data_IF_726630605548
#
_entry.id   IF_726630605548
#
_cell.length_a   1.000
_cell.length_b   1.000
_cell.length_c   1.000
_cell.angle_alpha   90.00
_cell.angle_beta   90.00
_cell.angle_gamma   90.00
#
_symmetry.space_group_name_H-M   'P 1'
#
loop_
_entity.id
_entity.type
_entity.pdbx_description
1 polymer ?
#
# COMPACT_ATOMS: atom_id res chain seq x y z
N UNK A 1 -2.82 -11.84 14.96
CA UNK A 1 -2.97 -9.89 15.26
C UNK A 1 -2.43 -9.05 14.55
N UNK A 2 -0.83 -8.98 14.52
CA UNK A 2 -0.03 -8.22 13.78
C UNK A 2 -0.26 -7.75 12.55
N UNK A 3 -0.20 -9.00 11.82
CA UNK A 3 -0.42 -9.09 9.95
C UNK A 3 -1.87 -8.48 10.02
N UNK A 4 -3.09 -8.56 10.65
CA UNK A 4 -4.32 -8.24 10.79
C UNK A 4 -4.15 -6.25 10.94
N UNK A 5 -3.54 -6.00 11.65
CA UNK A 5 -3.27 -4.71 12.26
C UNK A 5 -2.54 -4.10 10.89
N UNK A 6 -1.72 -4.13 10.84
CA UNK A 6 -0.87 -3.67 9.87
C UNK A 6 -1.53 -3.83 8.49
N UNK A 7 -1.84 -4.73 7.51
CA UNK A 7 -3.19 -4.60 6.83
C UNK A 7 -3.78 -3.65 6.72
N UNK A 8 -5.01 -3.58 7.95
CA UNK A 8 -6.30 -2.77 8.37
C UNK A 8 -5.60 -1.57 8.52
N UNK A 9 -5.15 -0.91 9.43
CA UNK A 9 -3.91 0.59 8.79
C UNK A 9 -4.16 0.65 7.43
N UNK A 10 -3.07 0.39 6.78
CA UNK A 10 -3.07 0.34 5.47
C UNK A 10 -4.03 0.54 4.70
N UNK A 11 -4.83 -0.25 4.44
CA UNK A 11 -6.11 -0.19 3.42
C UNK A 11 -6.99 0.72 4.37
N UNK A 12 -6.86 1.51 5.60
CA UNK A 12 -7.74 2.48 5.82
C UNK A 12 -7.20 3.76 4.62
N UNK A 13 -6.00 4.49 4.59
CA UNK A 13 -4.84 5.05 4.16
C UNK A 13 -4.84 5.12 2.66
N UNK A 14 -5.58 3.97 2.32
CA UNK A 14 -5.56 3.14 0.54
C UNK A 14 -5.68 4.63 0.10
N UNK A 15 -4.57 5.50 -1.06
CA UNK A 15 -4.72 6.15 -1.90
C UNK A 15 -6.07 5.44 -3.19
N UNK A 16 -5.80 4.10 -2.96
CA UNK A 16 -6.80 3.58 -4.56
C UNK A 16 -7.99 3.80 -4.14
N UNK A 17 -8.38 3.25 -3.03
CA UNK A 17 -9.62 3.16 -2.03
C UNK A 17 -9.89 4.68 -2.58
N UNK A 18 -9.42 5.99 -1.39
CA UNK A 18 -9.65 7.36 -1.63
C UNK A 18 -10.01 7.78 -2.97
N UNK A 19 -9.25 7.25 -4.35
CA UNK A 19 -9.46 7.67 -5.75
C UNK A 19 -10.71 7.42 -5.91
N UNK A 20 -11.08 6.09 -5.42
CA UNK A 20 -12.77 5.04 -6.06
C UNK A 20 -13.53 6.23 -5.30
N UNK A 21 -13.63 6.52 -4.35
CA UNK A 21 -14.41 7.15 -3.21
C UNK A 21 -14.69 8.40 -3.90
N UNK A 22 -13.72 9.36 -4.69
CA UNK A 22 -13.56 10.60 -4.82
C UNK A 22 -14.07 10.47 -6.57
N UNK A 23 -14.13 9.82 -7.16
CA UNK A 23 -14.52 9.20 -8.40
C UNK A 23 -15.95 8.91 -8.75
N UNK A 24 -16.22 8.53 -7.11
CA UNK A 24 -18.22 8.16 -6.99
C UNK A 24 -19.11 9.19 -7.69
N UNK A 25 -20.15 9.12 -8.37
CA UNK A 25 -21.07 10.44 -8.54
C UNK A 25 -21.52 10.81 -7.26
N UNK A 26 -21.81 9.86 -6.18
CA UNK A 26 -22.36 10.80 -4.29
C UNK A 26 -22.00 9.50 -3.77
N UNK A 27 -22.03 10.26 -2.79
CA UNK A 27 -22.19 9.54 -1.41
C UNK A 27 -22.48 7.75 -1.41
N UNK A 28 -23.83 8.19 -1.81
CA UNK A 28 -24.58 6.40 -1.40
C UNK A 28 -24.02 5.50 -2.52
N UNK A 29 -23.46 5.96 -4.01
CA UNK A 29 -22.83 5.42 -4.49
C UNK A 29 -21.63 4.49 -4.58
N UNK A 30 -20.70 5.78 -3.75
CA UNK A 30 -19.87 5.50 -3.24
C UNK A 30 -19.42 4.16 -2.09
N UNK A 31 -20.65 4.47 -0.91
CA UNK A 31 -20.88 3.40 0.26
C UNK A 31 -21.21 2.24 -0.44
N UNK A 32 -22.52 1.86 -1.37
CA UNK A 32 -23.21 0.93 -2.16
C UNK A 32 -21.81 0.16 -2.65
N UNK A 33 -20.77 1.03 -3.69
CA UNK A 33 -20.05 0.59 -4.40
C UNK A 33 -19.21 0.02 -3.48
N UNK A 34 -18.12 0.27 -2.12
CA UNK A 34 -17.16 -0.17 -1.30
C UNK A 34 -17.92 -1.55 -0.67
N UNK A 35 -18.96 -1.73 -0.25
CA UNK A 35 -19.96 -2.22 0.70
C UNK A 35 -19.95 -3.68 -0.29
N UNK A 36 -20.95 -3.29 -1.35
CA UNK A 36 -20.69 -4.67 -2.43
C UNK A 36 -19.49 -4.92 -2.87
N UNK A 37 -18.14 -4.38 -3.19
CA UNK A 37 -17.34 -4.76 -3.24
C UNK A 37 -16.40 -5.47 -2.20
N UNK A 38 -16.61 -4.88 -1.01
CA UNK A 38 -16.51 -5.85 0.38
C UNK A 38 -17.18 -7.28 0.49
N UNK A 39 -18.07 -7.15 0.43
CA UNK A 39 -19.25 -8.81 0.28
C UNK A 39 -17.95 -9.68 -1.14
N UNK A 40 -18.11 -8.96 -2.33
CA UNK A 40 -17.43 -10.13 -3.05
C UNK A 40 -16.21 -10.70 -2.84
N UNK A 41 -15.02 -9.42 -2.69
CA UNK A 41 -14.01 -9.54 -2.20
C UNK A 41 -13.48 -10.39 -1.35
N UNK A 42 -14.79 -10.87 -0.13
CA UNK A 42 -14.70 -11.59 0.73
C UNK A 42 -15.21 -13.15 0.65
N UNK A 43 -16.28 -13.10 -0.23
CA UNK A 43 -16.77 -14.75 -0.72
C UNK A 43 -15.81 -14.94 -1.19
N UNK A 44 -14.81 -13.83 -2.60
CA UNK A 44 -13.79 -14.65 -3.36
C UNK A 44 -12.79 -15.31 -2.61
N UNK A 45 -12.06 -14.77 -1.15
CA UNK A 45 -11.29 -14.78 -0.80
C UNK A 45 -11.59 -16.07 0.18
N UNK A 46 -12.43 -16.12 0.50
CA UNK A 46 -12.92 -17.88 1.08
C UNK A 46 -12.73 -18.73 0.18
N UNK A 47 -13.68 -18.63 -1.05
CA UNK A 47 -13.20 -19.71 -1.78
C UNK A 47 -11.47 -19.69 -2.31
N UNK A 48 -10.68 -18.76 -2.61
CA UNK A 48 -9.83 -18.83 -2.84
C UNK A 48 -8.68 -19.60 -1.74
N UNK A 49 -9.22 -19.15 -0.30
CA UNK A 49 -8.70 -19.97 0.77
C UNK A 49 -8.82 -21.28 0.76
N UNK A 50 -10.45 -21.88 0.50
CA UNK A 50 -10.63 -23.12 0.43
C UNK A 50 -10.17 -23.92 -0.88
N UNK A 51 -9.78 -23.32 -1.77
CA UNK A 51 -9.27 -24.24 -3.22
C UNK A 51 -7.42 -24.32 -2.33
N UNK A 52 -6.52 -23.14 -1.65
CA UNK A 52 -5.27 -23.44 -1.11
C UNK A 52 -5.55 -24.76 -0.15
N UNK A 53 -6.35 -24.41 0.95
CA UNK A 53 -6.76 -25.60 1.49
C UNK A 53 -6.70 -26.93 0.63
N UNK A 54 -8.03 -27.38 0.28
CA UNK A 54 -8.33 -28.82 -0.63
C UNK A 54 -6.71 -28.89 -1.41
N UNK A 55 -6.15 -27.90 -1.74
CA UNK A 55 -4.78 -28.69 -2.28
C UNK A 55 -3.86 -29.07 -2.25
N UNK A 56 -3.59 -28.96 -0.53
CA UNK A 56 -2.83 -30.07 0.00
C UNK A 56 -2.74 -31.22 -0.07
N UNK A 57 -4.11 -31.76 -0.36
CA UNK A 57 -4.67 -33.46 -0.30
C UNK A 57 -4.35 -33.50 -1.54
N UNK A 58 -4.03 -32.84 -2.84
CA UNK A 58 -4.21 -33.38 -3.70
C UNK A 58 -2.99 -33.02 -4.55
N UNK A 59 -2.18 -31.94 -3.72
CA UNK A 59 -0.65 -31.98 -4.76
C UNK A 59 0.65 -32.11 -3.47
N UNK A 60 1.04 -33.29 -3.90
CA UNK A 60 2.54 -33.42 -3.12
C UNK A 60 3.62 -32.47 -2.56
N UNK A 61 3.59 -32.25 -1.61
CA UNK A 61 4.64 -30.86 -0.66
C UNK A 61 5.61 -31.05 -1.54
N UNK A 62 5.75 -29.85 -2.67
CA UNK A 62 6.83 -29.55 -3.75
C UNK A 62 7.64 -28.76 -2.95
N UNK A 63 9.13 -29.03 -2.69
CA UNK A 63 10.27 -27.99 -1.89
C UNK A 63 10.54 -26.93 -2.86
N UNK A 64 10.12 -26.96 -4.06
CA UNK A 64 10.40 -26.07 -5.12
C UNK A 64 10.10 -25.02 -5.18
N UNK A 65 8.96 -24.50 -4.24
CA UNK A 65 8.52 -23.06 -3.86
C UNK A 65 7.46 -22.15 -5.53
N UNK A 66 7.15 -23.83 -6.27
CA UNK A 66 6.16 -23.68 -7.28
C UNK A 66 4.79 -23.02 -7.00
N UNK A 67 4.11 -21.95 -7.25
CA UNK A 67 2.85 -21.02 -6.72
C UNK A 67 1.97 -22.67 -6.97
N UNK A 68 1.19 -22.87 -5.84
CA UNK A 68 0.36 -23.79 -5.79
C UNK A 68 -0.96 -23.69 -7.38
N UNK A 69 -1.57 -22.13 -7.20
CA UNK A 69 -2.22 -21.85 -8.57
C UNK A 69 -1.57 -22.76 -9.78
N UNK A 70 -0.81 -22.33 -9.67
CA UNK A 70 0.50 -23.01 -11.32
C UNK A 70 -0.01 -24.09 -11.06
N UNK A 71 0.53 -25.33 -9.79
CA UNK A 71 0.75 -26.46 -9.90
C UNK A 71 -0.55 -27.55 -10.05
N UNK A 72 -1.49 -26.52 -9.43
CA UNK A 72 -3.04 -27.44 -9.43
C UNK A 72 -3.58 -26.69 -11.11
N UNK A 73 -3.22 -25.81 -11.40
CA UNK A 73 -3.52 -25.67 -13.19
C UNK A 73 -2.77 -26.72 -14.22
N UNK A 74 -1.16 -26.46 -13.92
CA UNK A 74 -0.51 -27.64 -14.58
C UNK A 74 -0.99 -29.26 -14.44
N UNK A 75 -1.34 -29.37 -12.74
CA UNK A 75 -1.32 -30.92 -13.01
C UNK A 75 -2.92 -31.97 -13.22
N UNK A 76 -3.66 -30.54 -13.19
CA UNK A 76 -5.50 -31.76 -12.83
C UNK A 76 -6.50 -30.81 -13.98
N UNK A 77 -6.06 -29.64 -14.70
CA UNK A 77 -6.48 -29.30 -15.66
C UNK A 77 -5.75 -29.64 -16.86
N UNK A 78 -6.72 -30.07 -18.13
CA UNK A 78 -5.60 -30.57 -19.39
C UNK A 78 -6.45 -29.83 -20.82
N UNK A 79 -5.65 -29.28 -21.49
CA UNK A 79 -6.19 -28.50 -22.87
C UNK A 79 -6.68 -27.72 -23.02
N UNK A 80 -7.68 -26.92 -23.32
CA UNK A 80 -8.26 -25.45 -23.60
C UNK A 80 -8.73 -24.88 -22.37
N UNK A 81 -8.67 -25.62 -21.30
CA UNK A 81 -9.50 -25.10 -19.99
C UNK A 81 -7.96 -24.58 -19.28
N UNK A 82 -6.56 -25.24 -19.17
CA UNK A 82 -5.62 -24.40 -18.26
C UNK A 82 -4.98 -23.16 -18.76
N UNK A 83 -5.79 -22.96 -20.38
CA UNK A 83 -5.60 -22.00 -21.03
C UNK A 83 -6.10 -21.08 -20.40
N UNK A 84 -7.41 -21.17 -20.49
CA UNK A 84 -8.17 -19.80 -20.07
C UNK A 84 -8.41 -19.62 -18.69
N UNK A 85 -8.16 -20.59 -17.89
CA UNK A 85 -7.36 -20.42 -16.17
C UNK A 85 -6.25 -19.42 -16.48
N UNK A 86 -4.71 -20.11 -16.88
CA UNK A 86 -4.08 -18.98 -16.76
C UNK A 86 -4.38 -17.90 -17.70
N UNK A 87 -5.06 -17.63 -18.56
CA UNK A 87 -5.53 -16.03 -18.54
C UNK A 87 -6.14 -15.44 -18.21
N UNK A 88 -7.33 -15.93 -17.41
CA UNK A 88 -8.14 -15.18 -16.33
C UNK A 88 -7.19 -14.80 -15.09
N UNK A 89 -6.15 -15.99 -14.57
CA UNK A 89 -5.51 -15.09 -13.35
C UNK A 89 -4.12 -14.28 -14.12
N UNK A 90 -3.67 -14.18 -14.95
CA UNK A 90 -3.14 -13.03 -15.60
C UNK A 90 -4.16 -12.00 -15.65
N UNK A 91 -4.95 -11.72 -16.38
CA UNK A 91 -5.80 -10.49 -16.48
C UNK A 91 -6.29 -10.07 -15.26
N UNK A 92 -6.66 -10.57 -13.96
CA UNK A 92 -6.38 -10.07 -12.68
C UNK A 92 -5.61 -9.84 -12.06
N UNK A 93 -4.63 -10.08 -12.33
CA UNK A 93 -3.01 -9.52 -11.85
C UNK A 93 -3.04 -8.16 -12.55
N UNK A 94 -3.45 -8.04 -14.24
CA UNK A 94 -3.02 -7.04 -14.93
C UNK A 94 -4.21 -5.80 -14.40
N UNK A 95 -5.26 -6.08 -14.33
CA UNK A 95 -6.24 -5.13 -13.65
C UNK A 95 -5.80 -4.60 -12.47
N UNK A 96 -5.24 -5.20 -11.69
CA UNK A 96 -4.75 -4.80 -10.15
C UNK A 96 -3.28 -3.80 -10.41
N UNK A 97 -2.46 -4.04 -11.73
CA UNK A 97 -1.32 -3.63 -11.69
C UNK A 97 -1.22 -2.28 -12.45
N UNK A 98 -2.44 -2.29 -13.29
CA UNK A 98 -2.84 -0.85 -14.34
C UNK A 98 -3.56 -0.09 -12.78
N UNK A 99 -4.47 -0.29 -11.77
CA UNK A 99 -4.95 0.42 -10.72
C UNK A 99 -3.73 0.98 -9.97
N UNK A 100 -2.38 0.23 -9.35
CA UNK A 100 -1.22 0.92 -8.89
C UNK A 100 -0.53 1.35 -9.78
N UNK A 101 0.21 1.07 -10.71
CA UNK A 101 0.84 1.92 -11.39
C UNK A 101 -0.19 3.48 -11.89
N UNK A 102 -0.93 3.17 -12.38
CA UNK A 102 -1.79 4.44 -12.47
C UNK A 102 -2.03 5.40 -11.17
N UNK A 103 -2.10 4.82 -9.95
CA UNK A 103 -2.10 5.66 -8.77
C UNK A 103 -0.63 6.37 -8.63
N UNK A 104 0.43 5.14 -8.71
CA UNK A 104 1.84 5.63 -8.21
C UNK A 104 2.43 6.52 -9.24
N UNK A 105 2.01 6.34 -10.51
CA UNK A 105 2.42 7.66 -11.48
C UNK A 105 1.51 8.82 -11.30
N UNK A 106 0.23 8.59 -11.10
CA UNK A 106 -0.80 10.16 -10.69
C UNK A 106 0.33 10.71 -9.59
N UNK A 107 0.33 9.96 -8.29
CA UNK A 107 1.59 10.87 -7.43
C UNK A 107 2.51 11.25 -7.56
N UNK A 108 3.98 10.30 -8.66
CA UNK A 108 4.61 11.19 -8.55
C UNK A 108 4.82 12.18 -9.97
N UNK A 109 3.27 12.25 -10.67
CA UNK A 109 3.26 13.26 -11.72
C UNK A 109 3.00 14.95 -10.80
N UNK A 110 1.74 14.50 -10.17
CA UNK A 110 0.96 15.49 -9.37
C UNK A 110 2.18 16.02 -8.33
N UNK A 111 2.50 15.18 -7.62
CA UNK A 111 2.69 15.57 -6.18
C UNK A 111 4.51 15.54 -5.94
N UNK A 112 5.25 14.77 -7.15
CA UNK A 112 6.86 15.59 -7.45
C UNK A 112 7.00 16.11 -8.69
N UNK A 113 6.48 15.79 -9.65
CA UNK A 113 6.96 16.53 -11.01
C UNK A 113 6.59 18.04 -11.10
N UNK A 114 4.86 18.10 -11.30
CA UNK A 114 3.98 19.30 -11.30
C UNK A 114 4.62 20.36 -10.22
N UNK A 115 4.61 19.48 -8.86
CA UNK A 115 5.21 20.79 -8.52
C UNK A 115 7.07 21.39 -8.00
N UNK A 116 7.66 20.59 -8.83
CA UNK A 116 9.02 20.91 -8.95
C UNK A 116 9.54 21.80 -10.37
N UNK A 117 8.54 21.49 -10.94
CA UNK A 117 8.68 21.89 -12.43
C UNK A 117 7.91 23.47 -12.33
N UNK A 118 8.25 24.21 -13.19
CA UNK A 118 7.50 25.58 -13.55
C UNK A 118 5.76 25.16 -14.44
N UNK A 119 4.91 26.16 -14.70
CA UNK A 119 4.05 25.66 -15.20
C UNK A 119 3.98 24.95 -16.38
N UNK A 120 3.29 23.55 -16.40
CA UNK A 120 3.18 22.79 -17.27
C UNK A 120 1.95 22.79 -17.54
N UNK A 121 2.02 22.97 -19.16
CA UNK A 121 0.92 22.87 -19.98
C UNK A 121 -0.29 21.55 -20.18
N UNK A 122 -0.59 21.10 -20.74
CA UNK A 122 -1.62 19.65 -20.41
C UNK A 122 -0.98 18.87 -21.84
N UNK A 123 -0.25 18.65 -22.54
CA UNK A 123 0.52 18.12 -23.43
C UNK A 123 1.44 17.46 -22.59
N UNK A 124 2.12 18.36 -22.06
CA UNK A 124 3.18 17.81 -21.44
C UNK A 124 3.17 17.06 -19.79
N UNK A 125 1.89 17.49 -19.14
CA UNK A 125 0.97 16.79 -18.44
C UNK A 125 1.57 15.40 -18.43
N UNK A 126 0.47 15.27 -19.67
CA UNK A 126 0.52 13.68 -20.17
C UNK A 126 1.83 13.16 -20.34
N UNK A 127 3.12 13.51 -20.59
CA UNK A 127 4.09 13.13 -21.28
C UNK A 127 4.50 12.69 -20.24
N UNK A 128 4.58 13.91 -18.64
CA UNK A 128 4.92 13.39 -17.70
C UNK A 128 4.48 12.07 -16.98
N UNK A 129 3.10 12.40 -16.90
CA UNK A 129 2.15 11.16 -16.75
C UNK A 129 2.65 9.62 -17.12
N UNK A 130 3.02 9.37 -18.40
CA UNK A 130 3.51 7.92 -19.02
C UNK A 130 4.78 7.91 -18.47
N UNK A 131 5.97 8.67 -18.47
CA UNK A 131 6.83 8.70 -18.25
C UNK A 131 7.07 8.19 -16.66
N UNK A 132 6.36 8.84 -15.74
CA UNK A 132 5.87 7.88 -14.56
C UNK A 132 5.78 6.98 -14.32
N UNK A 133 4.53 6.44 -15.55
CA UNK A 133 4.00 5.07 -15.54
C UNK A 133 5.08 4.46 -15.54
N UNK A 134 6.09 4.65 -16.57
CA UNK A 134 7.16 3.61 -17.17
C UNK A 134 8.32 3.58 -15.97
N UNK A 135 8.56 4.61 -15.27
CA UNK A 135 9.59 5.01 -14.15
C UNK A 135 8.76 4.02 -12.81
N UNK A 136 7.88 3.55 -12.59
CA UNK A 136 7.25 2.99 -11.40
C UNK A 136 7.01 1.37 -11.88
N UNK A 137 6.78 1.06 -13.20
CA UNK A 137 7.02 -0.45 -13.93
C UNK A 137 8.67 -0.39 -13.55
N UNK A 138 9.86 -0.17 -14.20
CA UNK A 138 10.41 -0.29 -13.72
C UNK A 138 11.34 -0.44 -12.47
N UNK A 139 10.97 0.40 -11.58
CA UNK A 139 10.87 0.16 -9.99
C UNK A 139 10.24 -1.37 -9.09
N UNK A 140 9.03 -1.08 -10.34
CA UNK A 140 8.04 -2.45 -9.37
C UNK A 140 9.08 -3.76 -9.71
N UNK A 141 9.59 -4.42 -11.19
CA UNK A 141 9.74 -4.79 -11.72
C UNK A 141 11.10 -4.82 -11.18
N UNK A 142 12.22 -4.35 -10.26
CA UNK A 142 13.18 -4.18 -9.83
C UNK A 142 13.32 -5.00 -8.67
N UNK A 143 12.18 -4.58 -7.81
CA UNK A 143 11.87 -5.16 -6.39
C UNK A 143 11.16 -6.44 -6.96
N UNK A 144 10.56 -6.61 -7.67
CA UNK A 144 9.87 -7.97 -7.72
C UNK A 144 11.32 -9.27 -7.77
N UNK A 145 12.57 -8.90 -8.44
CA UNK A 145 13.35 -9.43 -8.62
C UNK A 145 14.34 -10.26 -7.20
N UNK A 146 13.78 -9.10 -6.47
CA UNK A 146 14.54 -8.82 -4.86
C UNK A 146 13.74 -10.04 -3.98
N UNK A 147 12.33 -10.23 -4.33
CA UNK A 147 11.13 -10.76 -3.27
C UNK A 147 10.28 -11.90 -3.98
N UNK A 148 10.52 -12.90 -3.54
CA UNK A 148 10.66 -14.17 -3.68
C UNK A 148 9.13 -14.60 -3.17
N UNK A 149 9.17 -13.70 -1.74
CA UNK A 149 7.53 -13.96 -1.15
C UNK A 149 6.38 -12.67 -1.27
N UNK A 150 5.67 -13.36 -1.79
CA UNK A 150 4.27 -12.18 -2.08
C UNK A 150 3.70 -11.41 -0.36
N UNK A 151 3.62 -12.69 0.61
CA UNK A 151 3.27 -12.14 1.22
C UNK A 151 4.09 -10.89 2.01
N UNK A 152 5.40 -11.45 1.81
CA UNK A 152 6.53 -10.61 2.40
C UNK A 152 6.50 -9.19 1.76
N UNK A 153 6.53 -9.36 0.77
CA UNK A 153 6.29 -8.07 -0.44
C UNK A 153 4.96 -7.44 0.05
N UNK A 154 3.82 -7.44 0.14
CA UNK A 154 2.79 -7.29 0.77
C UNK A 154 2.88 -6.71 2.00
N UNK A 155 3.64 -7.65 3.20
CA UNK A 155 3.52 -7.18 4.21
C UNK A 155 4.43 -5.80 4.51
N UNK A 156 5.68 -5.76 3.65
CA UNK A 156 6.62 -4.49 3.38
C UNK A 156 5.40 -3.30 3.14
N UNK A 157 5.19 -3.56 1.89
CA UNK A 157 4.09 -2.19 1.24
C UNK A 157 2.98 -1.93 2.31
N UNK A 158 2.49 -2.67 3.54
CA UNK A 158 1.80 -2.38 4.15
C UNK A 158 2.01 -1.56 5.34
N UNK A 159 3.37 -2.13 5.91
CA UNK A 159 4.46 -1.40 6.74
C UNK A 159 4.45 -0.01 6.57
N UNK A 160 4.74 0.29 4.94
CA UNK A 160 5.44 2.10 4.40
C UNK A 160 4.00 2.63 5.06
N UNK A 161 2.90 1.78 4.72
CA UNK A 161 1.16 2.37 4.84
C UNK A 161 1.02 2.71 6.38
N UNK A 162 1.21 1.59 6.58
CA UNK A 162 0.52 1.99 8.30
C UNK A 162 1.48 2.55 9.44
N UNK A 163 2.92 2.26 9.17
CA UNK A 163 3.96 2.83 10.11
C UNK A 163 3.84 4.73 9.38
N UNK A 164 4.02 5.04 8.09
CA UNK A 164 4.54 5.95 7.64
C UNK A 164 3.30 7.33 7.57
N UNK A 165 2.28 6.89 7.33
CA UNK A 165 1.37 7.65 6.76
C UNK A 165 -0.53 7.52 7.65
N UNK A 166 -0.64 6.67 8.22
CA UNK A 166 -1.74 6.01 9.51
C UNK A 166 -2.18 7.35 10.03
N UNK A 167 -0.54 7.36 11.05
CA UNK A 167 -0.84 8.32 12.02
C UNK A 167 -1.11 9.58 11.73
N UNK A 168 -0.42 10.32 10.64
CA UNK A 168 -0.54 11.69 10.12
C UNK A 168 -1.58 11.43 9.83
N UNK A 169 -2.30 10.54 8.91
CA UNK A 169 -3.41 10.77 8.35
C UNK A 169 -4.75 11.02 8.97
N UNK A 170 -5.28 9.68 9.93
CA UNK A 170 -5.95 10.20 11.07
C UNK A 170 -6.02 11.15 11.30
N UNK A 171 -4.75 11.95 12.44
CA UNK A 171 -4.85 13.07 13.17
C UNK A 171 -5.33 14.46 11.95
N UNK A 172 -5.17 14.08 10.75
CA UNK A 172 -5.58 15.28 9.60
C UNK A 172 -7.27 14.80 9.79
N UNK A 173 -7.94 13.79 9.80
CA UNK A 173 -9.34 13.48 9.85
C UNK A 173 -9.99 13.96 11.12
N UNK A 174 -9.52 13.42 12.13
CA UNK A 174 -10.14 13.68 13.55
C UNK A 174 -9.56 14.77 14.18
N UNK A 175 -8.37 15.40 13.80
CA UNK A 175 -8.37 16.72 14.57
C UNK A 175 -8.87 17.66 14.34
N UNK A 176 -9.22 18.70 14.86
CA UNK A 176 -9.54 20.19 14.78
C UNK A 176 -8.42 21.22 15.22
N UNK A 177 -7.87 21.45 13.97
CA UNK A 177 -6.39 22.23 14.10
C UNK A 177 -5.44 22.41 13.20
N UNK A 178 -4.37 22.98 12.91
CA UNK A 178 -3.30 23.10 12.38
C UNK A 178 -2.16 22.87 12.98
N UNK A 179 -2.07 21.62 13.00
CA UNK A 179 -0.39 20.75 13.77
C UNK A 179 0.33 20.84 12.57
N UNK A 180 1.20 21.68 11.88
CA UNK A 180 2.21 20.71 10.58
C UNK A 180 3.28 20.48 11.26
N UNK A 181 3.68 20.71 12.15
CA UNK A 181 4.99 20.13 13.14
C UNK A 181 4.91 18.67 13.24
N UNK A 182 3.52 18.67 14.30
CA UNK A 182 3.27 17.08 14.49
C UNK A 182 3.18 16.45 13.03
N UNK A 183 2.34 16.94 12.24
CA UNK A 183 2.19 16.42 10.61
C UNK A 183 3.60 15.77 9.88
N UNK A 184 4.26 17.01 10.14
CA UNK A 184 6.39 16.52 9.33
C UNK A 184 6.83 15.48 10.20
N UNK A 185 6.91 15.57 11.58
CA UNK A 185 7.52 14.83 12.64
C UNK A 185 7.62 13.47 12.04
N UNK A 186 5.82 12.92 12.53
CA UNK A 186 5.41 11.86 12.22
C UNK A 186 5.29 11.28 10.74
N UNK A 187 4.86 12.04 9.58
CA UNK A 187 5.71 11.64 8.36
C UNK A 187 6.98 11.16 8.15
N UNK A 188 8.04 12.10 7.99
CA UNK A 188 9.52 12.02 8.30
C UNK A 188 9.90 10.43 8.93
N UNK A 189 9.67 10.70 10.02
CA UNK A 189 10.00 9.10 11.18
C UNK A 189 8.72 8.02 10.52
N UNK A 190 8.14 8.48 10.44
CA UNK A 190 7.49 6.85 10.45
C UNK A 190 7.72 6.70 9.12
N UNK A 191 8.27 7.57 7.86
CA UNK A 191 8.43 7.17 6.49
C UNK A 191 9.70 6.37 6.60
N UNK A 192 10.62 7.26 7.15
CA UNK A 192 11.81 6.79 7.32
C UNK A 192 12.26 5.16 7.64
N UNK A 193 11.54 5.28 9.12
CA UNK A 193 11.69 3.70 9.89
C UNK A 193 10.68 2.84 8.77
N UNK A 194 9.79 3.15 7.92
CA UNK A 194 9.23 1.77 7.18
C UNK A 194 10.30 1.62 6.07
N UNK A 195 11.10 2.53 5.57
CA UNK A 195 12.16 2.71 3.91
C UNK A 195 13.08 2.07 4.64
N UNK A 196 13.75 2.72 6.19
CA UNK A 196 14.81 1.35 6.65
C UNK A 196 14.58 0.09 6.70
N UNK A 197 13.30 -0.14 6.98
CA UNK A 197 12.85 -1.99 6.99
C UNK A 197 12.60 -2.30 5.91
N UNK A 198 12.21 -1.60 5.35
CA UNK A 198 12.53 -2.06 3.54
C UNK A 198 13.72 -2.00 2.93
N UNK A 199 14.35 -1.31 3.15
CA UNK A 199 16.21 -1.74 2.77
C UNK A 199 16.69 -2.57 3.31
N UNK A 200 16.10 -2.76 5.00
CA UNK A 200 17.20 -4.15 5.30
C UNK A 200 16.38 -5.27 4.66
N UNK A 201 15.31 -5.62 4.21
CA UNK A 201 14.59 -6.35 3.93
C UNK A 201 15.60 -6.63 2.59
N UNK A 202 15.59 -5.74 1.90
CA UNK A 202 16.49 -6.00 0.46
C UNK A 202 18.25 -6.80 0.47
N UNK A 203 18.34 -6.81 1.52
CA UNK A 203 19.66 -7.19 2.52
C UNK A 203 20.75 -5.56 2.36
N UNK A 204 20.11 -4.72 2.02
CA UNK A 204 21.21 -3.62 2.08
C UNK A 204 21.89 -2.95 3.28
N UNK A 205 21.46 -3.21 3.94
CA UNK A 205 21.48 -2.60 5.71
C UNK A 205 20.70 -3.30 6.61
N UNK A 206 22.00 -3.61 7.50
CA UNK A 206 21.78 -4.56 8.85
C UNK A 206 21.53 -3.46 10.33
N UNK A 207 20.50 -3.15 10.36
CA UNK A 207 19.97 -2.31 11.75
C UNK A 207 19.32 -3.28 12.45
N UNK A 208 19.28 -4.30 12.45
CA UNK A 208 18.60 -5.07 13.48
C UNK A 208 17.08 -4.53 13.86
N UNK A 209 16.44 -3.79 12.96
CA UNK A 209 15.14 -3.97 13.32
C UNK A 209 14.55 -5.20 13.21
N UNK A 210 13.43 -5.62 13.82
CA UNK A 210 12.68 -6.80 13.82
C UNK A 210 11.84 -6.76 12.33
N UNK A 211 12.05 -7.83 11.95
CA UNK A 211 11.50 -7.96 10.71
C UNK A 211 9.54 -8.02 10.11
N UNK A 212 9.16 -7.24 9.63
CA UNK A 212 7.78 -7.55 9.44
C UNK A 212 6.89 -8.54 9.85
N UNK A 213 6.14 -8.56 10.48
CA UNK A 213 5.09 -7.79 11.09
C UNK A 213 5.09 -7.41 12.51
N UNK A 214 6.38 -7.95 13.52
CA UNK A 214 7.01 -7.28 14.48
C UNK A 214 7.25 -5.87 14.32
N UNK A 215 7.95 -5.43 13.64
CA UNK A 215 7.99 -4.34 13.62
C UNK A 215 7.29 -2.77 13.25
N UNK A 216 5.86 -3.69 12.98
CA UNK A 216 4.68 -2.30 12.78
C UNK A 216 4.15 -1.57 13.94
N UNK A 217 4.28 -2.71 15.52
CA UNK A 217 3.48 -1.83 16.27
C UNK A 217 5.02 -0.91 17.06
N UNK A 218 6.33 -1.63 16.75
CA UNK A 218 7.63 -0.36 17.22
C UNK A 218 7.16 1.12 16.62
N UNK A 219 7.07 1.07 15.29
CA UNK A 219 6.90 1.95 14.05
C UNK A 219 5.90 2.66 14.22
N UNK A 220 4.90 2.52 14.54
CA UNK A 220 3.57 3.03 15.11
C UNK A 220 3.95 3.53 16.24
N UNK A 221 4.58 2.87 16.90
CA UNK A 221 4.19 3.82 18.82
C UNK A 221 5.40 5.07 17.95
N UNK A 222 6.85 4.93 17.85
CA UNK A 222 7.74 6.02 17.23
C UNK A 222 7.21 7.20 16.51
N UNK A 223 6.09 6.70 15.07
CA UNK A 223 5.35 7.75 14.43
C UNK A 223 4.81 8.48 15.59
N UNK A 224 3.45 7.27 16.22
CA UNK A 224 2.52 8.41 17.45
C UNK A 224 3.48 9.45 18.57
N UNK A 225 4.96 8.82 18.82
CA UNK A 225 5.32 9.52 19.83
C UNK A 225 5.97 10.87 19.08
N UNK A 226 6.51 10.99 17.92
CA UNK A 226 7.37 11.94 17.50
C UNK A 226 5.37 12.75 16.35
N UNK A 227 4.74 12.51 16.40
CA UNK A 227 3.14 13.33 16.07
C UNK A 227 2.88 14.14 17.23
N UNK A 228 3.33 13.37 18.85
CA UNK A 228 2.68 14.09 19.97
C UNK A 228 4.11 14.92 20.22
N UNK A 229 5.11 15.17 20.12
CA UNK A 229 6.28 15.68 20.34
C UNK A 229 5.63 17.10 19.47
N UNK A 230 5.86 16.60 18.17
CA UNK A 230 5.19 17.63 17.09
C UNK A 230 4.23 18.61 17.56
N UNK A 231 2.61 18.03 18.10
CA UNK A 231 1.37 18.42 18.57
C UNK A 231 1.89 19.30 19.63
N UNK A 232 2.27 19.03 20.48
CA UNK A 232 2.62 19.63 21.80
C UNK A 232 3.61 21.21 21.07
N UNK A 233 4.68 21.08 20.43
CA UNK A 233 5.35 22.45 20.10
C UNK A 233 4.60 23.30 18.82
N UNK A 234 3.61 22.85 18.74
CA UNK A 234 2.62 23.64 17.69
C UNK A 234 1.63 24.13 18.88
N UNK A 235 0.75 23.54 19.62
CA UNK A 235 -0.10 23.86 20.21
C UNK A 235 0.59 25.14 21.80
N UNK A 236 1.67 24.50 21.77
CA UNK A 236 2.32 25.90 22.56
C UNK A 236 2.44 27.13 22.00
N UNK A 237 3.02 27.14 20.25
CA UNK A 237 3.26 27.87 19.62
C UNK A 237 1.36 29.40 19.28
N UNK A 238 0.58 28.00 19.41
CA UNK A 238 -1.12 28.54 19.25
C UNK A 238 -1.50 29.33 20.45
N UNK A 239 -1.00 29.12 21.65
CA UNK A 239 -1.45 29.37 22.91
C UNK A 239 -0.80 30.73 23.06
N UNK A 240 0.70 31.15 22.54
CA UNK A 240 1.79 31.96 22.39
C UNK A 240 0.73 33.52 21.81
N UNK A 241 0.22 32.72 20.48
CA UNK A 241 -0.16 33.95 19.73
C UNK A 241 -1.87 34.65 20.07
N UNK A 242 -2.48 34.07 21.22
CA UNK A 242 -3.63 34.58 21.41
C UNK A 242 -3.49 35.09 23.11
N UNK A 243 -2.20 34.87 23.41
CA UNK A 243 -1.97 35.76 24.49
C UNK A 243 -1.17 37.25 24.41
N UNK A 244 -0.79 36.95 22.93
CA UNK A 244 -0.46 38.73 22.26
C UNK A 244 -1.52 39.67 22.05
N UNK A 245 -2.45 38.98 20.99
CA UNK A 245 -4.10 39.47 21.03
C UNK A 245 -4.96 39.37 22.05
#
# INVERSE_FOLDING_TARGET
GLIFLSFTAAWIISPITWQRIQGARDRRSAVRGLAGSGAVLFAVYLLITAIGMMSLAVLPSSGDGSPVLSRLISARFGGGLSLLLFVAVVSAILSTLDSVLNTGALSLTRDVFIQILPPVDDRKSLGLSRLSTVIMGVAAFLVATRFQSILKTLGLASEIMAVGFFIPGMAMFLLKGRFPRAGLFSLAGGSLFALLGFVQALGWLQMGLPAWPYSVPLGMAGCAGLFFAGYLMDRRRLNQKKEIQ
#
